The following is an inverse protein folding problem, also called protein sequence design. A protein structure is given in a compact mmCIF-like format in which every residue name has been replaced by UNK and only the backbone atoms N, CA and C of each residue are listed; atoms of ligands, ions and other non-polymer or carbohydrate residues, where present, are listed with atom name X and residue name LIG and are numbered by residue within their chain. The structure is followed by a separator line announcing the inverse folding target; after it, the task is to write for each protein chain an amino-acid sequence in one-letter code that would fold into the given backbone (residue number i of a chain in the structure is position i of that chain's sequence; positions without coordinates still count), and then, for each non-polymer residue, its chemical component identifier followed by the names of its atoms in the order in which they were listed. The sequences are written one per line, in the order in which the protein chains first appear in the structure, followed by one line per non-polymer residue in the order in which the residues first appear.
data_IF_327823236122
#
_entry.id   IF_327823236122
#
_cell.length_a   1.000
_cell.length_b   1.000
_cell.length_c   1.000
_cell.angle_alpha   90.00
_cell.angle_beta   90.00
_cell.angle_gamma   90.00
#
_symmetry.space_group_name_H-M   'P 1'
#
loop_
_entity.id
_entity.type
_entity.pdbx_description
1 polymer ?
#
# COMPACT_ATOMS: atom_id res chain seq x y z
N UNK A 1 27.81 -8.04 -5.35
CA UNK A 1 26.43 -7.97 -5.17
C UNK A 1 26.37 -6.40 -4.47
N UNK A 2 26.43 -5.24 -5.26
CA UNK A 2 25.75 -3.36 -5.16
C UNK A 2 24.70 -3.63 -5.30
N UNK A 3 24.08 -3.64 -4.74
CA UNK A 3 22.79 -3.20 -4.62
C UNK A 3 22.12 -1.94 -3.91
N UNK A 4 22.26 -0.72 -4.74
CA UNK A 4 21.60 0.60 -3.86
C UNK A 4 20.50 0.19 -2.85
N UNK A 5 20.10 0.86 -1.67
CA UNK A 5 19.16 1.00 -1.12
C UNK A 5 17.77 1.64 -1.71
N UNK A 6 16.51 1.52 -1.70
CA UNK A 6 15.67 1.60 -1.98
C UNK A 6 15.37 2.86 -1.38
N UNK A 7 15.07 3.91 -1.66
CA UNK A 7 14.43 5.19 -1.36
C UNK A 7 13.02 5.26 -0.96
N UNK A 8 12.67 6.09 -0.22
CA UNK A 8 11.01 5.75 0.43
C UNK A 8 9.97 6.21 -0.69
N UNK A 9 10.92 6.92 -1.73
CA UNK A 9 9.78 7.83 -2.85
C UNK A 9 9.59 6.11 -3.77
N UNK A 10 10.71 5.89 -4.00
CA UNK A 10 10.73 4.99 -4.83
C UNK A 10 9.54 3.32 -4.50
N UNK A 11 9.57 3.43 -2.88
CA UNK A 11 8.50 2.39 -2.38
C UNK A 11 7.05 3.32 -2.45
N UNK A 12 6.96 4.50 -2.28
CA UNK A 12 5.86 4.96 -2.41
C UNK A 12 5.55 4.95 -3.94
N UNK A 13 6.02 5.28 -4.62
CA UNK A 13 5.51 4.80 -6.20
C UNK A 13 5.38 3.59 -6.55
N UNK A 14 5.98 2.61 -6.19
CA UNK A 14 5.76 0.83 -6.29
C UNK A 14 4.02 1.20 -5.15
N UNK A 15 3.90 1.32 -4.19
CA UNK A 15 2.89 1.35 -3.90
C UNK A 15 1.76 1.74 -4.65
N UNK A 16 2.10 2.97 -5.29
CA UNK A 16 0.82 3.19 -6.41
C UNK A 16 0.62 2.78 -7.69
N UNK A 17 1.90 2.06 -8.21
CA UNK A 17 1.69 1.09 -9.06
C UNK A 17 0.85 0.13 -9.10
N UNK A 18 1.24 -0.61 -7.92
CA UNK A 18 0.32 -1.48 -7.63
C UNK A 18 -1.23 -1.45 -6.98
N UNK A 19 -1.36 -0.76 -6.53
CA UNK A 19 -2.53 0.46 -5.90
C UNK A 19 -2.69 -0.28 -4.66
N UNK A 20 -1.43 -0.81 -3.66
CA UNK A 20 -1.39 -0.96 -2.47
C UNK A 20 -2.23 0.18 -1.42
N UNK A 21 -2.87 0.15 -0.21
CA UNK A 21 -2.79 0.57 0.60
C UNK A 21 -2.55 1.45 1.48
N UNK A 22 -1.40 0.64 1.67
CA UNK A 22 -0.21 1.65 2.23
C UNK A 22 1.09 1.75 2.23
N UNK A 23 2.19 2.10 1.82
CA UNK A 23 3.69 1.74 1.96
C UNK A 23 4.30 1.82 3.70
N UNK A 24 4.99 0.90 4.06
CA UNK A 24 5.25 1.48 5.42
C UNK A 24 6.74 0.67 5.50
N UNK A 25 8.00 1.27 5.98
CA UNK A 25 9.27 0.63 6.42
C UNK A 25 9.21 -0.02 7.72
N UNK A 26 10.07 -1.02 7.48
CA UNK A 26 10.48 -1.51 8.84
C UNK A 26 11.50 -2.15 8.75
N UNK A 27 12.44 -2.22 10.74
CA UNK A 27 13.52 -3.30 10.64
C UNK A 27 13.10 -4.37 11.46
N UNK A 28 13.52 -5.74 10.89
CA UNK A 28 13.13 -6.77 12.13
C UNK A 28 14.03 -6.86 13.43
N UNK A 29 15.49 -6.56 12.87
CA UNK A 29 16.51 -6.86 13.82
C UNK A 29 16.29 -5.38 14.62
N UNK A 30 15.63 -3.85 14.63
CA UNK A 30 16.14 -2.76 15.83
C UNK A 30 14.83 -3.11 15.92
N UNK A 31 13.57 -3.92 15.87
CA UNK A 31 11.98 -3.77 16.15
C UNK A 31 11.40 -2.16 15.72
N UNK A 32 11.83 -1.31 14.65
CA UNK A 32 11.72 0.03 14.47
C UNK A 32 10.35 -0.63 13.08
N UNK A 33 9.29 0.34 13.34
CA UNK A 33 8.27 -0.03 12.45
C UNK A 33 7.16 -1.25 12.32
N UNK A 34 8.06 -2.34 13.14
CA UNK A 34 7.25 -3.31 13.23
C UNK A 34 6.21 -3.44 13.89
N UNK A 35 5.63 -3.15 14.85
CA UNK A 35 4.28 -3.10 15.31
C UNK A 35 3.25 -2.14 14.31
N UNK A 36 3.68 -1.19 13.62
CA UNK A 36 2.52 -0.48 12.70
C UNK A 36 2.36 -1.26 11.59
N UNK A 37 3.18 -2.28 10.98
CA UNK A 37 3.15 -2.76 10.01
C UNK A 37 2.13 -3.89 10.44
N UNK A 38 1.92 -4.32 11.37
CA UNK A 38 0.95 -5.47 11.66
C UNK A 38 -0.44 -4.70 12.18
N UNK A 39 -0.13 -3.89 13.30
CA UNK A 39 -1.61 -2.70 13.49
C UNK A 39 -1.92 -2.25 12.23
N UNK A 40 -1.32 -1.64 11.39
CA UNK A 40 -2.18 -1.55 9.98
C UNK A 40 -2.82 -2.67 8.90
N UNK A 41 -2.18 -3.89 8.65
CA UNK A 41 -2.53 -4.89 8.40
C UNK A 41 -3.52 -5.19 9.31
N UNK A 42 -4.11 -5.28 10.31
CA UNK A 42 -5.27 -5.74 11.12
C UNK A 42 -6.31 -4.55 10.73
N UNK A 43 -5.92 -3.15 10.46
CA UNK A 43 -7.03 -2.32 10.33
C UNK A 43 -7.55 -2.06 9.25
N UNK A 44 -6.52 -2.33 8.07
CA UNK A 44 -6.94 -2.88 6.89
C UNK A 44 -7.97 -3.80 6.68
N UNK A 45 -7.87 -4.55 7.70
CA UNK A 45 -8.58 -6.02 7.07
C UNK A 45 -9.71 -5.74 7.95
N UNK A 46 -9.54 -5.35 9.10
CA UNK A 46 -10.96 -5.27 9.89
C UNK A 46 -12.21 -3.99 9.09
N UNK A 47 -11.11 -2.51 8.60
CA UNK A 47 -11.83 -1.61 8.22
C UNK A 47 -11.49 -2.02 6.58
N UNK A 48 -11.60 -2.53 5.98
CA UNK A 48 -11.55 -2.54 4.10
C UNK A 48 -11.91 -1.15 3.67
N UNK A 49 -10.67 -0.15 3.40
CA UNK A 49 -10.89 1.04 2.20
C UNK A 49 -11.99 0.83 1.24
N UNK A 50 -13.16 1.70 1.26
CA UNK A 50 -13.81 2.34 0.29
C UNK A 50 -13.33 1.69 -1.33
N UNK A 51 -13.43 0.59 -2.05
CA UNK A 51 -12.99 0.95 -3.29
C UNK A 51 -13.85 2.02 -4.03
N UNK A 52 -13.08 2.76 -4.59
CA UNK A 52 -13.38 4.19 -5.11
C UNK A 52 -13.95 3.27 -6.38
N UNK A 53 -15.58 3.30 -6.64
CA UNK A 53 -16.23 2.84 -7.59
C UNK A 53 -16.08 3.60 -8.30
N UNK A 54 -15.43 2.77 -9.42
CA UNK A 54 -15.17 3.36 -11.14
C UNK A 54 -16.66 3.85 -11.34
N UNK A 55 -16.75 5.16 -11.93
CA UNK A 55 -17.88 5.29 -12.45
C UNK A 55 -18.49 4.34 -13.70
N UNK A 56 -19.65 4.17 -13.35
CA UNK A 56 -20.47 3.46 -14.53
C UNK A 56 -20.72 4.31 -15.61
N UNK A 57 -19.41 4.59 -16.47
CA UNK A 57 -20.07 4.66 -18.03
C UNK A 57 -21.12 4.00 -17.94
N UNK A 58 -22.55 4.69 -18.21
CA UNK A 58 -23.33 3.88 -18.94
C UNK A 58 -23.22 4.13 -20.31
N UNK A 59 -23.01 2.33 -20.73
CA UNK A 59 -23.38 2.21 -21.70
C UNK A 59 -24.64 2.60 -22.37
N UNK A 60 -24.89 3.58 -23.53
CA UNK A 60 -26.00 3.78 -23.99
C UNK A 60 -25.93 2.57 -24.78
N UNK A 61 -27.03 1.53 -24.64
CA UNK A 61 -27.23 0.90 -25.90
C UNK A 61 -28.43 1.35 -27.01
N UNK A 62 -27.86 1.83 -27.96
CA UNK A 62 -28.63 2.69 -29.46
C UNK A 62 -29.88 1.56 -29.87
#
# INVERSE_FOLDING_TARGET
MNQQPISYEQGVQMMQEINAVKYLECSALTRIGLKEVFDESIKVFLYPPKKKKAKKQNCLLL
#
